data_IF_781462350790
#
_entry.id   IF_781462350790
#
_cell.length_a   1.000
_cell.length_b   1.000
_cell.length_c   1.000
_cell.angle_alpha   90.00
_cell.angle_beta   90.00
_cell.angle_gamma   90.00
#
_symmetry.space_group_name_H-M   'P 1'
#
loop_
_entity.id
_entity.type
_entity.pdbx_description
1 polymer ?
#
# COMPACT_ATOMS: atom_id res chain seq x y z
N UNK A 1 11.40 4.87 -6.15
CA UNK A 1 11.08 4.69 -7.26
C UNK A 1 10.53 3.67 -7.31
N UNK A 2 9.69 2.68 -7.47
CA UNK A 2 9.49 1.41 -7.52
C UNK A 2 8.57 0.97 -9.21
N UNK A 3 8.44 -0.26 -9.19
CA UNK A 3 7.47 -0.26 -10.28
C UNK A 3 6.37 -1.05 -9.92
N UNK A 4 5.20 -0.44 -10.60
CA UNK A 4 3.97 -1.32 -10.33
C UNK A 4 3.67 -2.22 -11.39
N UNK A 5 2.54 -2.73 -11.27
CA UNK A 5 1.45 -3.87 -12.50
C UNK A 5 2.59 -4.69 -12.94
N UNK A 6 3.39 -5.26 -12.16
CA UNK A 6 4.41 -6.55 -11.91
C UNK A 6 3.79 -7.66 -12.44
N UNK A 7 3.69 -8.32 -13.14
CA UNK A 7 2.91 -9.77 -13.31
C UNK A 7 3.64 -10.75 -13.31
N UNK A 8 4.56 -10.90 -13.40
CA UNK A 8 5.11 -12.31 -13.77
C UNK A 8 7.48 -11.81 -13.22
N UNK A 9 8.25 -12.89 -12.81
CA UNK A 9 8.80 -12.67 -12.61
C UNK A 9 10.63 -12.07 -13.69
N UNK A 10 10.16 -12.02 -15.08
CA UNK A 10 10.69 -11.67 -15.93
C UNK A 10 10.74 -10.00 -15.77
N UNK A 11 9.34 -9.28 -15.79
CA UNK A 11 8.91 -7.64 -15.78
C UNK A 11 9.47 -7.66 -14.07
N UNK A 12 9.67 -8.23 -13.34
CA UNK A 12 9.98 -7.89 -12.21
C UNK A 12 11.39 -8.04 -11.82
N UNK A 13 12.37 -9.07 -12.65
CA UNK A 13 13.52 -8.67 -12.93
C UNK A 13 14.06 -7.14 -13.49
N UNK A 14 13.41 -7.07 -15.18
CA UNK A 14 13.79 -5.81 -15.71
C UNK A 14 13.30 -4.42 -14.97
N UNK A 15 12.62 -4.69 -14.00
CA UNK A 15 12.53 -3.75 -13.22
C UNK A 15 13.21 -3.11 -12.23
N UNK A 16 13.79 -4.29 -11.37
CA UNK A 16 15.16 -4.59 -10.35
C UNK A 16 16.22 -3.83 -10.96
N UNK A 17 16.51 -4.68 -11.52
CA UNK A 17 18.42 -3.73 -12.86
C UNK A 17 17.87 -2.58 -13.49
N UNK A 18 16.80 -2.12 -13.55
CA UNK A 18 16.54 -1.11 -14.00
C UNK A 18 16.32 0.16 -12.75
N UNK A 19 16.52 -0.20 -11.40
CA UNK A 19 16.71 0.44 -9.84
C UNK A 19 15.21 0.59 -9.57
N UNK A 20 14.35 -0.27 -9.53
CA UNK A 20 13.44 -0.04 -8.92
C UNK A 20 13.80 -0.64 -7.01
N UNK A 21 13.17 0.01 -6.57
CA UNK A 21 13.72 -0.11 -4.73
C UNK A 21 12.25 -0.94 -4.48
N UNK A 22 11.56 -0.95 -4.89
CA UNK A 22 10.17 -2.11 -4.83
C UNK A 22 9.18 -2.42 -5.86
N UNK A 23 9.13 -3.66 -5.58
CA UNK A 23 7.48 -4.28 -6.56
C UNK A 23 6.39 -4.04 -5.93
N UNK A 24 5.11 -3.66 -6.36
CA UNK A 24 3.87 -3.83 -6.39
C UNK A 24 3.23 -4.16 -7.73
N UNK A 25 2.50 -5.55 -7.57
CA UNK A 25 1.19 -6.12 -8.36
C UNK A 25 0.11 -5.74 -8.02
N UNK A 26 -0.94 -6.21 -8.72
CA UNK A 26 -2.87 -6.35 -8.61
C UNK A 26 -2.48 -7.71 -7.67
N UNK A 27 -1.65 -8.63 -7.89
CA UNK A 27 -2.14 -10.14 -7.40
C UNK A 27 -0.56 -10.51 -6.96
N UNK A 28 -0.59 -11.91 -5.71
CA UNK A 28 0.40 -12.20 -5.84
C UNK A 28 0.88 -13.63 -6.85
N UNK A 29 2.02 -13.31 -7.11
CA UNK A 29 3.37 -14.29 -7.69
C UNK A 29 4.27 -14.86 -7.23
N UNK A 30 4.13 -16.07 -7.04
CA UNK A 30 5.36 -17.03 -6.08
C UNK A 30 6.60 -16.61 -6.60
N UNK A 31 6.95 -16.58 -8.29
CA UNK A 31 8.49 -16.47 -9.11
C UNK A 31 8.48 -14.98 -8.68
N UNK A 32 7.69 -14.07 -8.39
CA UNK A 32 7.92 -12.55 -8.46
C UNK A 32 8.99 -12.03 -6.95
N UNK A 33 7.89 -13.02 -6.19
CA UNK A 33 8.08 -13.19 -4.53
C UNK A 33 9.74 -13.51 -4.48
N UNK A 34 10.07 -14.89 -5.33
CA UNK A 34 11.52 -15.31 -4.97
C UNK A 34 12.47 -14.40 -5.99
N UNK A 35 12.11 -13.93 -6.54
CA UNK A 35 12.96 -12.85 -7.78
C UNK A 35 13.06 -11.95 -6.97
N UNK A 36 12.12 -11.07 -6.35
CA UNK A 36 12.42 -9.93 -5.40
C UNK A 36 13.33 -9.94 -3.98
N UNK A 37 13.12 -11.17 -3.50
CA UNK A 37 13.53 -11.68 -2.38
C UNK A 37 15.39 -11.78 -2.80
N UNK A 38 15.61 -12.42 -3.61
CA UNK A 38 17.10 -13.04 -3.83
C UNK A 38 17.60 -11.38 -4.19
N UNK A 39 17.31 -10.51 -4.58
CA UNK A 39 17.79 -9.25 -4.98
C UNK A 39 17.43 -8.53 -3.55
N UNK A 40 16.54 -8.79 -2.54
CA UNK A 40 16.63 -7.74 -1.24
C UNK A 40 15.67 -6.44 -2.05
N UNK A 41 14.96 -6.58 -2.68
CA UNK A 41 13.95 -5.67 -3.09
C UNK A 41 12.73 -5.78 -2.53
N UNK A 42 11.79 -5.14 -2.21
CA UNK A 42 10.45 -5.48 -1.26
C UNK A 42 9.36 -5.95 -2.28
N UNK A 43 8.56 -6.23 -2.24
CA UNK A 43 7.83 -6.87 -2.61
C UNK A 43 5.89 -6.98 -1.94
N UNK A 44 5.31 -6.26 -2.88
CA UNK A 44 3.82 -5.96 -2.34
C UNK A 44 2.72 -6.36 -3.12
N UNK A 45 2.88 -7.30 -2.84
CA UNK A 45 1.52 -8.47 -4.12
C UNK A 45 0.26 -7.84 -3.46
N UNK A 46 -0.44 -7.51 -4.83
CA UNK A 46 -2.02 -7.43 -4.17
C UNK A 46 -2.76 -8.59 -3.92
N UNK A 47 -3.91 -8.84 -2.66
CA UNK A 47 -4.35 -9.62 -2.19
C UNK A 47 -5.68 -9.39 -2.04
N UNK A 48 -6.84 -10.49 -1.93
CA UNK A 48 -8.23 -9.94 -1.97
C UNK A 48 -8.80 -10.96 -0.69
N UNK A 49 -8.31 -11.88 -0.41
CA UNK A 49 -8.47 -13.15 0.20
C UNK A 49 -7.51 -13.28 1.48
N UNK A 50 -8.27 -13.76 2.67
CA UNK A 50 -7.09 -14.57 3.97
C UNK A 50 -6.21 -15.70 3.22
N UNK A 51 -5.98 -16.43 2.08
CA UNK A 51 -5.46 -17.51 1.00
C UNK A 51 -4.49 -16.65 0.77
N UNK A 52 -4.82 -15.83 -0.18
CA UNK A 52 -3.83 -14.91 -1.01
C UNK A 52 -2.73 -14.29 0.12
N UNK A 53 -3.46 -13.56 1.37
CA UNK A 53 -2.53 -13.31 2.31
C UNK A 53 -1.38 -14.21 3.24
N UNK A 54 -1.89 -14.97 3.29
CA UNK A 54 -1.34 -16.20 3.67
C UNK A 54 -0.09 -16.47 3.03
N UNK A 55 -0.44 -16.98 1.74
CA UNK A 55 0.76 -17.23 0.55
C UNK A 55 1.68 -16.37 0.81
N UNK A 56 1.29 -14.83 0.47
CA UNK A 56 2.66 -13.85 0.00
C UNK A 56 2.94 -13.84 1.99
N UNK A 57 2.73 -13.77 2.89
CA UNK A 57 3.44 -13.57 4.33
C UNK A 57 4.64 -14.53 3.93
N UNK A 58 3.94 -15.92 4.21
CA UNK A 58 4.83 -17.07 3.05
C UNK A 58 5.81 -16.80 2.80
N UNK A 59 5.76 -16.55 1.75
CA UNK A 59 7.18 -15.70 0.70
C UNK A 59 7.34 -14.78 0.88
N UNK A 60 7.55 -14.40 2.16
CA UNK A 60 8.26 -13.31 3.06
C UNK A 60 7.71 -11.86 2.17
N UNK A 61 6.48 -11.77 2.20
CA UNK A 61 5.75 -10.27 1.76
C UNK A 61 5.65 -9.35 3.31
N UNK A 62 6.35 -8.12 3.18
CA UNK A 62 6.12 -7.16 4.48
C UNK A 62 5.24 -6.74 4.58
N UNK A 63 4.74 -6.51 3.44
CA UNK A 63 3.24 -5.24 3.27
C UNK A 63 2.66 -6.30 2.20
N UNK A 64 1.27 -6.35 2.27
CA UNK A 64 0.05 -7.14 1.68
C UNK A 64 -0.53 -6.13 0.96
N UNK A 65 -0.73 -5.54 -0.28
CA UNK A 65 -1.50 -4.56 -0.81
C UNK A 65 -2.92 -5.19 -0.62
N UNK A 66 -4.16 -4.89 -0.22
CA UNK A 66 -5.42 -5.04 -0.43
C UNK A 66 -6.02 -4.43 -1.77
N UNK A 67 -6.10 -5.08 -2.82
CA UNK A 67 -6.61 -4.49 -4.12
C UNK A 67 -7.67 -5.55 -4.73
N UNK A 68 -8.69 -5.05 -5.21
CA UNK A 68 -9.25 -3.30 -5.41
C UNK A 68 -9.87 -3.41 -4.57
N UNK A 69 -9.48 -2.44 -3.61
CA UNK A 69 -9.86 -1.98 -1.87
C UNK A 69 -11.28 -0.78 -2.62
N UNK A 70 -11.71 -0.32 -3.41
CA UNK A 70 -12.79 -0.15 -3.41
C UNK A 70 -14.15 -1.03 -3.62
N UNK A 71 -14.14 -2.08 -3.85
CA UNK A 71 -15.22 -3.17 -3.72
C UNK A 71 -14.53 -3.94 -1.91
N UNK A 72 -13.24 -3.98 -1.71
CA UNK A 72 -13.33 -4.78 -0.24
C UNK A 72 -14.02 -3.65 0.32
N UNK A 73 -13.98 -2.47 0.81
CA UNK A 73 -14.31 -1.46 1.59
C UNK A 73 -13.06 -0.97 2.88
N UNK A 74 -13.67 0.10 3.42
CA UNK A 74 -12.40 0.16 4.28
C UNK A 74 -12.37 -0.48 5.78
N UNK A 75 -13.38 -1.26 6.38
CA UNK A 75 -13.68 -2.55 7.54
C UNK A 75 -12.73 -3.55 7.22
N UNK A 76 -12.28 -3.95 5.27
CA UNK A 76 -11.34 -5.23 5.47
C UNK A 76 -10.13 -5.11 5.86
N UNK A 77 -9.34 -4.01 6.55
CA UNK A 77 -8.06 -4.27 7.05
C UNK A 77 -8.40 -4.79 8.86
N UNK A 78 -9.35 -4.46 9.12
CA UNK A 78 -10.02 -4.20 10.35
C UNK A 78 -9.86 -6.16 10.57
N UNK A 79 -11.14 -6.74 9.78
CA UNK A 79 -11.12 -8.13 9.32
C UNK A 79 -10.20 -8.38 9.50
N UNK A 80 -8.98 -8.16 8.48
CA UNK A 80 -7.60 -8.68 8.31
C UNK A 80 -6.57 -8.57 9.17
N UNK A 81 -6.50 -7.77 10.65
CA UNK A 81 -5.93 -8.03 11.63
C UNK A 81 -6.66 -8.96 12.97
N UNK A 82 -7.81 -9.81 12.52
CA UNK A 82 -7.96 -10.71 13.40
C UNK A 82 -7.41 -12.16 13.09
N UNK A 83 -7.36 -12.61 12.15
CA UNK A 83 -6.50 -13.57 11.67
C UNK A 83 -4.68 -13.36 11.86
N UNK A 84 -4.37 -11.98 11.02
CA UNK A 84 -3.05 -12.04 11.08
C UNK A 84 -2.64 -10.27 11.53
N UNK A 85 -2.56 -10.30 13.23
CA UNK A 85 -2.67 -9.44 13.77
C UNK A 85 -1.13 -8.43 13.46
N UNK A 86 -0.28 -8.54 13.13
CA UNK A 86 0.83 -8.22 12.53
C UNK A 86 1.13 -8.22 11.05
N UNK A 87 0.49 -7.83 10.35
CA UNK A 87 0.65 -7.71 8.71
C UNK A 87 0.45 -6.29 8.91
N UNK A 88 1.32 -5.79 7.98
CA UNK A 88 1.22 -4.39 7.45
C UNK A 88 0.05 -4.23 6.07
N UNK A 89 -0.55 -3.83 5.76
CA UNK A 89 -1.71 -3.96 4.91
C UNK A 89 -1.97 -2.45 4.23
N UNK A 90 -1.65 -2.69 2.88
CA UNK A 90 -1.83 -1.45 2.01
C UNK A 90 -3.05 -1.00 0.97
N UNK A 91 -4.12 -0.56 1.33
CA UNK A 91 -5.18 -0.07 0.76
C UNK A 91 -4.77 0.40 -0.28
N UNK A 92 -5.39 -0.65 -1.64
CA UNK A 92 -5.10 0.46 -2.68
C UNK A 92 -6.38 0.59 -4.04
N UNK A 93 -6.52 1.59 -4.99
CA UNK A 93 -8.44 1.66 -5.11
C UNK A 93 -9.09 2.03 -4.50
N UNK A 94 -9.47 3.34 -4.54
CA UNK A 94 -10.53 4.19 -3.82
C UNK A 94 -10.34 5.07 -2.91
N UNK A 95 -8.58 4.89 -2.29
CA UNK A 95 -8.46 5.93 -1.71
C UNK A 95 -8.29 7.73 -2.35
N UNK A 96 -8.93 8.62 -1.41
CA UNK A 96 -9.36 10.13 -1.52
C UNK A 96 -9.19 10.66 -0.51
N UNK A 97 -8.68 12.07 -0.31
CA UNK A 97 -8.60 13.09 0.50
C UNK A 97 -9.75 13.02 1.33
N UNK A 98 -10.48 12.88 1.17
CA UNK A 98 -12.28 12.90 1.60
C UNK A 98 -12.41 11.11 2.38
N UNK A 99 -11.38 10.31 1.84
CA UNK A 99 -11.80 9.04 2.71
C UNK A 99 -10.17 8.38 3.73
N UNK A 100 -8.89 8.98 3.43
CA UNK A 100 -7.65 8.73 3.50
C UNK A 100 -7.32 8.23 5.17
N UNK A 101 -8.31 9.34 6.05
CA UNK A 101 -8.54 8.99 7.67
C UNK A 101 -8.98 7.82 8.29
N UNK A 102 -9.54 7.40 6.97
CA UNK A 102 -10.54 6.09 7.48
C UNK A 102 -10.18 5.22 7.30
N UNK A 103 -8.99 4.85 6.13
CA UNK A 103 -8.33 3.93 6.00
C UNK A 103 -7.48 3.89 6.91
N UNK A 104 -6.97 5.14 7.66
CA UNK A 104 -5.44 4.83 8.76
C UNK A 104 -6.50 4.42 10.29
N UNK A 105 -7.54 4.77 10.46
CA UNK A 105 -8.17 4.47 11.20
C UNK A 105 -8.78 3.10 11.36
N UNK A 106 -8.78 2.26 10.72
CA UNK A 106 -8.71 1.18 10.25
C UNK A 106 -7.66 0.53 10.44
N UNK A 107 -6.53 1.12 10.68
CA UNK A 107 -5.19 0.31 10.57
C UNK A 107 -4.14 0.33 9.26
N UNK A 108 -4.74 0.86 8.55
CA UNK A 108 -3.97 0.83 7.28
C UNK A 108 -2.23 1.20 7.79
N UNK A 109 -1.27 0.84 6.90
CA UNK A 109 0.14 1.02 7.38
C UNK A 109 0.14 1.85 6.46
N UNK A 110 0.46 1.80 5.10
CA UNK A 110 0.41 2.66 4.25
C UNK A 110 -0.76 2.91 2.92
N UNK A 111 -1.31 4.01 2.13
CA UNK A 111 -2.38 4.19 1.30
C UNK A 111 -1.60 4.19 -0.17
N UNK A 112 -2.05 3.40 -0.93
CA UNK A 112 -1.74 3.24 -2.31
C UNK A 112 -2.78 4.41 -2.85
N UNK A 113 -2.40 5.52 -3.58
CA UNK A 113 -3.15 6.92 -4.30
C UNK A 113 -2.67 6.97 -5.96
N UNK A 114 -3.87 6.36 -6.59
CA UNK A 114 -3.37 6.52 -7.92
C UNK A 114 -3.91 7.85 -8.59
N UNK A 115 -4.98 7.63 -9.35
CA UNK A 115 -5.70 8.80 -10.26
C UNK A 115 -5.71 9.70 -9.70
N UNK A 116 -6.31 9.47 -8.75
CA UNK A 116 -6.73 11.13 -7.77
C UNK A 116 -5.55 11.96 -7.81
N UNK A 117 -4.26 11.59 -7.73
CA UNK A 117 -2.94 12.42 -7.25
C UNK A 117 -2.46 12.54 -8.67
N UNK A 118 -2.09 11.47 -9.14
CA UNK A 118 -1.38 11.86 -10.76
C UNK A 118 -2.30 11.95 -11.97
N UNK A 119 -3.29 11.98 -11.60
CA UNK A 119 -4.76 12.14 -13.05
C UNK A 119 -4.54 13.35 -13.88
N UNK A 120 -4.20 14.46 -13.50
CA UNK A 120 -4.11 15.36 -14.51
C UNK A 120 -2.75 15.41 -15.42
N UNK A 121 -2.16 14.56 -15.14
CA UNK A 121 -0.77 14.29 -16.03
C UNK A 121 -0.98 14.23 -17.00
N UNK A 122 -2.33 13.09 -17.53
CA UNK A 122 -2.56 12.57 -18.76
C UNK A 122 -2.96 13.94 -19.62
N UNK A 123 -3.03 15.04 -19.18
CA UNK A 123 -3.41 16.51 -19.94
C UNK A 123 -2.31 17.63 -19.83
N UNK A 124 -0.99 17.15 -19.57
CA UNK A 124 0.22 17.63 -18.91
C UNK A 124 -0.46 19.10 -17.94
N UNK A 125 -1.18 19.18 -17.18
CA UNK A 125 -1.59 19.93 -15.64
C UNK A 125 -0.94 19.45 -14.60
N UNK A 126 1.05 19.26 -14.57
CA UNK A 126 1.19 19.29 -13.63
C UNK A 126 1.27 20.09 -12.60
N UNK A 127 0.75 21.50 -12.72
CA UNK A 127 0.48 22.16 -11.64
C UNK A 127 -0.65 21.75 -10.96
N UNK A 128 -1.83 20.62 -11.79
CA UNK A 128 -2.94 20.08 -10.82
C UNK A 128 -2.22 19.18 -10.31
N UNK A 129 -1.33 18.28 -10.90
CA UNK A 129 -0.76 17.21 -9.97
C UNK A 129 -0.05 18.04 -8.81
N UNK A 130 0.50 18.95 -9.01
CA UNK A 130 1.47 19.47 -7.55
C UNK A 130 0.51 19.59 -6.66
N UNK A 131 -0.70 20.43 -6.58
CA UNK A 131 -1.60 20.70 -6.05
C UNK A 131 -2.10 19.72 -5.50
N UNK A 132 -2.62 18.44 -6.00
CA UNK A 132 -3.09 17.05 -5.42
C UNK A 132 -2.04 16.40 -4.47
N UNK A 133 -0.60 16.80 -4.67
CA UNK A 133 0.60 16.00 -4.45
C UNK A 133 0.50 16.89 -2.93
N UNK A 134 0.14 18.17 -2.71
CA UNK A 134 0.51 18.79 -1.47
C UNK A 134 -0.80 18.99 -0.90
N UNK A 135 -2.16 18.63 -1.19
CA UNK A 135 -2.93 18.09 -0.21
C UNK A 135 -3.42 17.07 0.26
N UNK A 136 -2.66 15.89 -0.65
CA UNK A 136 -2.75 14.50 0.24
C UNK A 136 -1.37 14.25 1.35
N UNK A 137 -0.24 15.49 0.82
CA UNK A 137 0.74 15.12 1.69
C UNK A 137 0.08 16.30 2.91
N UNK A 138 -0.76 17.63 3.41
CA UNK A 138 -1.17 17.94 3.83
C UNK A 138 -2.27 17.02 4.85
N UNK A 139 -3.09 16.30 4.09
CA UNK A 139 -3.86 15.14 4.76
C UNK A 139 -3.22 14.45 5.35
N UNK A 140 -2.00 13.71 5.05
CA UNK A 140 -1.52 12.85 5.78
C UNK A 140 -0.79 13.18 7.12
N UNK A 141 0.00 14.34 7.07
CA UNK A 141 0.16 15.13 7.81
C UNK A 141 -0.77 15.41 9.17
N UNK A 142 -1.87 15.70 8.90
CA UNK A 142 -2.75 15.84 9.56
C UNK A 142 -2.96 14.76 10.60
N UNK A 143 -3.86 13.48 10.19
CA UNK A 143 -3.72 12.23 10.05
C UNK A 143 -2.53 11.84 11.47
N UNK A 144 -1.24 11.44 10.75
CA UNK A 144 -0.43 11.50 11.36
C UNK A 144 -0.10 11.77 12.99
N UNK A 145 -0.09 13.10 12.86
CA UNK A 145 -0.15 14.18 13.83
C UNK A 145 -1.22 14.10 14.93
N UNK A 146 -2.35 14.08 14.70
CA UNK A 146 -3.48 13.23 15.48
C UNK A 146 -3.27 12.31 15.87
N UNK A 147 -3.26 10.98 15.13
CA UNK A 147 -3.33 9.94 15.75
C UNK A 147 -1.64 9.92 17.17
N UNK A 148 -0.37 10.95 16.65
CA UNK A 148 0.07 11.12 18.01
C UNK A 148 0.24 11.75 19.08
N UNK A 149 -0.60 12.65 18.85
CA UNK A 149 -1.70 13.53 20.10
C UNK A 149 -2.48 12.51 21.16
N UNK A 150 -3.09 11.73 20.06
CA UNK A 150 -3.68 10.87 20.70
C UNK A 150 -3.13 9.58 21.46
N UNK A 151 -1.88 8.94 21.24
CA UNK A 151 -1.38 8.02 21.82
C UNK A 151 -0.41 8.45 22.97
N UNK A 152 -0.18 9.82 22.86
CA UNK A 152 0.22 10.70 24.35
C UNK A 152 -0.09 10.57 25.16
N UNK A 153 -2.05 9.85 25.02
CA UNK A 153 -2.40 9.53 26.79
C UNK A 153 -2.89 7.75 26.90
N UNK A 154 -2.14 6.84 26.54
CA UNK A 154 -2.12 5.57 26.76
C UNK A 154 -0.83 5.55 27.70
N UNK A 155 -1.04 4.99 28.85
CA UNK A 155 0.35 4.70 29.61
C UNK A 155 0.74 3.67 29.15
N UNK A 156 2.28 3.72 29.07
CA UNK A 156 2.80 2.64 28.74
C UNK A 156 2.48 1.26 29.48
N UNK A 157 2.13 0.16 28.88
CA UNK A 157 1.90 -0.89 30.14
C UNK A 157 3.27 -1.76 30.00
N UNK A 158 3.93 -1.79 31.22
CA UNK A 158 5.21 -2.92 31.88
C UNK A 158 5.17 -4.03 31.32
#
# INVERSE_FOLDING_TARGET
MGAGTVLDEATARMAIVSGARFVVSPSFNENTAKECNLYAVPYMPGCFSPTEIQSALTYGADVVKIFPGSIAGKGIISEIHGPFPYVNVMPSGGVSLGNMHEWFASGAYVVGVGGGLVGPAKNDDYKAVLHNAQAFHNEFQSIIYANSAATRKVPVRA
#
